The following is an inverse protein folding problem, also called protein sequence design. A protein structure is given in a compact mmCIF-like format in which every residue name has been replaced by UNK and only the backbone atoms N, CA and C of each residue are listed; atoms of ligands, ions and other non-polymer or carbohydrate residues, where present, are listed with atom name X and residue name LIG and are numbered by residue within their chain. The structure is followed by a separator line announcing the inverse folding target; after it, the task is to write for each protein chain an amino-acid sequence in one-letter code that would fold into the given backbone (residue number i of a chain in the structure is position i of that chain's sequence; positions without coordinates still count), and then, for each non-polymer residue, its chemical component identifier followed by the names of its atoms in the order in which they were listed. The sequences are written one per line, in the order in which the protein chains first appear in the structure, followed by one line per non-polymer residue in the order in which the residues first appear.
data_IF_635927341618
#
_entry.id   IF_635927341618
#
_cell.length_a   1.000
_cell.length_b   1.000
_cell.length_c   1.000
_cell.angle_alpha   90.00
_cell.angle_beta   90.00
_cell.angle_gamma   90.00
#
_symmetry.space_group_name_H-M   'P 1'
#
loop_
_entity.id
_entity.type
_entity.pdbx_description
1 polymer ?
#
# COMPACT_ATOMS: atom_id res chain seq x y z
N UNK A 1 28.83 24.71 16.86
CA UNK A 1 28.75 23.23 18.31
C UNK A 1 27.27 23.23 18.44
N UNK A 2 26.78 23.92 18.09
CA UNK A 2 24.97 23.08 18.76
C UNK A 2 24.74 22.30 17.48
N UNK A 3 25.10 22.47 16.13
CA UNK A 3 24.55 21.82 15.05
C UNK A 3 25.18 20.42 15.19
N UNK A 4 26.04 20.16 16.16
CA UNK A 4 26.81 18.91 16.32
C UNK A 4 26.14 17.79 17.44
N UNK A 5 24.77 18.53 18.29
CA UNK A 5 24.14 18.08 19.52
C UNK A 5 23.26 17.71 19.23
N UNK A 6 21.99 17.99 18.00
CA UNK A 6 20.85 17.81 17.49
C UNK A 6 21.15 16.69 17.00
N UNK A 7 22.24 15.96 16.16
CA UNK A 7 22.66 14.71 15.88
C UNK A 7 22.45 13.42 16.50
N UNK A 8 22.55 13.86 17.78
CA UNK A 8 23.27 12.79 19.04
C UNK A 8 21.36 12.61 19.70
N UNK A 9 20.22 13.08 19.31
CA UNK A 9 19.25 12.48 20.01
C UNK A 9 18.82 11.13 19.49
N UNK A 10 18.29 10.41 20.28
CA UNK A 10 18.23 8.72 19.78
C UNK A 10 16.71 8.72 19.75
N UNK A 11 16.05 7.78 19.42
CA UNK A 11 14.99 7.47 19.56
C UNK A 11 15.21 5.90 19.76
N UNK A 12 13.54 5.45 20.96
CA UNK A 12 13.93 4.06 21.01
C UNK A 12 12.64 3.54 21.25
N UNK A 13 12.01 3.33 19.70
CA UNK A 13 11.10 2.49 18.94
C UNK A 13 10.83 1.14 19.83
N UNK A 14 10.05 0.83 20.96
CA UNK A 14 9.30 -0.29 21.48
C UNK A 14 8.82 -1.36 20.65
N UNK A 15 8.92 -1.81 20.77
CA UNK A 15 7.79 -3.09 19.69
C UNK A 15 7.02 -3.97 21.00
N UNK A 16 6.05 -4.39 20.16
CA UNK A 16 5.41 -5.38 20.64
C UNK A 16 6.15 -6.73 20.46
N UNK A 17 5.87 -7.63 21.39
CA UNK A 17 6.01 -9.29 21.36
C UNK A 17 5.94 -10.00 19.70
N UNK A 18 7.09 -10.39 18.80
CA UNK A 18 7.23 -10.65 17.71
C UNK A 18 5.52 -11.70 17.72
N UNK A 19 4.92 -11.66 16.98
CA UNK A 19 3.52 -13.04 17.26
C UNK A 19 4.29 -14.80 16.35
N UNK A 20 5.69 -14.55 15.91
CA UNK A 20 5.63 -15.90 15.49
C UNK A 20 7.00 -16.11 16.42
N UNK A 21 7.76 -15.99 17.09
CA UNK A 21 8.90 -16.29 17.73
C UNK A 21 8.70 -15.97 19.58
N UNK A 22 7.94 -15.06 19.69
CA UNK A 22 7.89 -14.01 20.82
C UNK A 22 8.86 -13.13 21.60
N UNK A 23 9.63 -12.77 20.50
CA UNK A 23 10.79 -11.96 21.14
C UNK A 23 10.34 -10.58 21.22
N UNK A 24 10.85 -10.09 22.36
CA UNK A 24 10.83 -8.31 22.11
C UNK A 24 11.68 -7.74 21.47
N UNK A 25 11.63 -6.89 20.92
CA UNK A 25 12.94 -5.76 19.85
C UNK A 25 12.56 -4.40 20.35
N UNK A 26 13.83 -3.70 20.29
CA UNK A 26 13.74 -2.35 20.75
C UNK A 26 14.60 -1.82 19.55
N UNK A 27 14.34 -0.99 18.97
CA UNK A 27 14.93 -0.29 17.58
C UNK A 27 15.82 0.94 18.05
N UNK A 28 17.29 1.36 18.33
CA UNK A 28 17.43 2.17 18.89
C UNK A 28 17.49 3.04 17.48
N UNK A 29 17.26 4.13 16.88
CA UNK A 29 18.02 4.96 15.70
C UNK A 29 18.16 6.69 15.91
N UNK A 30 18.51 6.80 15.34
CA UNK A 30 18.89 8.07 15.14
C UNK A 30 18.27 9.27 14.92
N UNK A 31 17.51 10.69 15.18
CA UNK A 31 17.18 11.01 14.85
C UNK A 31 17.28 11.41 13.39
N UNK A 32 18.09 11.63 12.71
CA UNK A 32 18.71 11.74 11.34
C UNK A 32 18.36 10.28 10.15
N UNK A 33 18.71 9.22 10.76
CA UNK A 33 17.94 8.01 10.43
C UNK A 33 16.78 8.14 10.29
N UNK A 34 15.59 8.13 11.51
CA UNK A 34 14.52 8.24 11.37
C UNK A 34 13.80 8.47 10.52
N UNK A 35 14.78 10.60 10.61
CA UNK A 35 13.97 11.42 9.16
C UNK A 35 14.00 10.90 7.81
N UNK A 36 15.63 10.39 7.79
CA UNK A 36 15.44 9.97 6.20
C UNK A 36 14.99 8.56 6.01
N UNK A 37 14.47 7.91 6.92
CA UNK A 37 13.38 6.57 6.64
C UNK A 37 12.15 6.97 5.91
N UNK A 38 11.36 8.19 6.89
CA UNK A 38 10.53 8.98 6.94
C UNK A 38 10.52 9.67 5.66
N UNK A 39 11.28 10.30 5.67
CA UNK A 39 11.39 11.54 4.42
C UNK A 39 10.89 10.76 3.15
N UNK A 40 11.37 10.02 3.14
CA UNK A 40 11.47 8.87 1.46
C UNK A 40 10.18 8.81 0.94
N UNK A 41 8.91 8.60 2.27
CA UNK A 41 7.69 8.55 1.63
C UNK A 41 6.85 9.53 1.83
N UNK A 42 5.48 9.60 1.25
CA UNK A 42 4.29 10.62 1.49
C UNK A 42 3.55 10.27 2.27
N UNK A 43 3.50 8.99 3.23
CA UNK A 43 2.97 8.30 4.17
C UNK A 43 3.43 9.05 5.70
N UNK A 44 4.62 9.91 5.08
CA UNK A 44 5.75 9.40 6.81
C UNK A 44 5.62 8.50 8.10
N UNK A 45 5.59 7.57 7.39
CA UNK A 45 5.68 6.59 8.04
C UNK A 45 7.77 5.86 7.94
N UNK A 46 7.98 5.30 8.93
CA UNK A 46 9.17 4.99 8.38
C UNK A 46 9.17 3.45 8.32
N UNK A 47 10.23 2.63 8.47
CA UNK A 47 10.02 1.13 8.39
C UNK A 47 11.82 0.77 8.86
N UNK A 48 11.67 -0.28 10.16
CA UNK A 48 13.25 -0.71 10.31
C UNK A 48 12.69 -2.59 10.26
N UNK A 49 13.71 -2.88 9.55
CA UNK A 49 14.03 -4.89 9.24
C UNK A 49 14.85 -4.98 10.47
N UNK A 50 14.06 -5.90 11.24
CA UNK A 50 14.89 -7.35 12.54
C UNK A 50 14.72 -8.01 11.76
N UNK A 51 15.99 -8.78 11.46
CA UNK A 51 16.43 -10.14 11.37
C UNK A 51 16.32 -11.14 12.14
N UNK A 52 15.27 -11.86 12.49
CA UNK A 52 15.32 -13.01 13.34
C UNK A 52 15.71 -14.55 12.85
N UNK A 53 15.50 -15.51 13.32
CA UNK A 53 16.04 -16.76 13.17
C UNK A 53 15.72 -17.41 11.82
N UNK A 54 14.26 -17.28 11.94
CA UNK A 54 13.69 -17.90 11.06
C UNK A 54 12.89 -16.98 10.08
N UNK A 55 13.06 -15.82 10.32
CA UNK A 55 11.65 -14.71 9.62
C UNK A 55 12.60 -13.42 10.05
N UNK A 56 12.18 -11.99 9.02
CA UNK A 56 12.19 -11.16 8.91
C UNK A 56 10.87 -10.13 9.60
N UNK A 57 11.68 -9.42 10.62
CA UNK A 57 10.42 -8.34 11.18
C UNK A 57 10.40 -7.20 10.58
N UNK A 58 9.53 -6.63 10.37
CA UNK A 58 9.31 -5.32 9.80
C UNK A 58 8.43 -3.84 10.40
N UNK A 59 9.30 -3.89 11.25
CA UNK A 59 8.58 -2.33 12.28
C UNK A 59 8.41 -1.45 11.54
N UNK A 60 7.14 -0.85 11.83
CA UNK A 60 6.79 0.49 11.24
C UNK A 60 6.66 1.74 12.75
N UNK A 61 6.75 2.87 12.13
CA UNK A 61 7.38 3.99 13.12
C UNK A 61 6.85 5.31 12.54
N UNK A 62 6.34 6.39 13.29
CA UNK A 62 5.97 7.83 12.92
C UNK A 62 7.27 8.66 12.99
N UNK A 63 7.14 10.01 12.83
CA UNK A 63 8.14 11.14 13.23
C UNK A 63 8.80 11.30 14.55
N UNK A 64 7.62 10.56 15.41
CA UNK A 64 7.84 10.45 16.74
C UNK A 64 8.37 9.60 17.45
N UNK A 65 8.59 8.38 16.68
CA UNK A 65 9.43 7.31 17.07
C UNK A 65 8.37 6.49 17.89
N UNK A 66 7.28 6.56 17.58
CA UNK A 66 6.03 5.65 18.10
C UNK A 66 5.67 4.48 17.44
N UNK A 67 5.66 3.46 17.49
CA UNK A 67 5.76 2.16 17.20
C UNK A 67 4.22 2.09 16.53
N UNK A 68 3.99 2.10 15.57
CA UNK A 68 2.87 1.54 14.42
C UNK A 68 2.45 0.30 14.44
N UNK A 69 3.01 -0.93 14.34
CA UNK A 69 3.14 -2.31 14.55
C UNK A 69 4.26 -2.56 13.66
N UNK A 70 4.35 -4.00 13.24
CA UNK A 70 5.26 -4.59 12.80
C UNK A 70 4.54 -5.80 11.74
N UNK A 71 5.23 -5.93 10.31
CA UNK A 71 5.25 -7.44 9.59
C UNK A 71 6.07 -8.61 9.56
N UNK A 72 5.57 -9.21 9.42
CA UNK A 72 6.70 -10.75 9.39
C UNK A 72 6.51 -10.93 8.34
N UNK A 73 7.94 -11.30 7.81
CA UNK A 73 8.10 -11.80 6.71
C UNK A 73 9.21 -13.63 6.63
N UNK A 74 8.54 -14.41 6.08
CA UNK A 74 8.98 -16.13 6.02
C UNK A 74 10.31 -16.32 5.55
N UNK A 75 10.75 -15.14 4.17
CA UNK A 75 11.65 -15.48 3.54
C UNK A 75 12.95 -15.20 3.96
N UNK A 76 13.34 -15.90 4.52
CA UNK A 76 14.88 -16.37 4.87
C UNK A 76 15.55 -16.55 3.69
N UNK A 77 17.22 -15.79 3.47
CA UNK A 77 18.01 -15.44 3.54
C UNK A 77 18.77 -14.58 2.09
N UNK A 78 19.34 -13.73 3.07
CA UNK A 78 20.85 -12.81 1.67
C UNK A 78 19.45 -11.69 0.61
N UNK A 79 19.07 -10.68 1.26
CA UNK A 79 19.30 -9.71 0.43
C UNK A 79 18.29 -8.61 0.70
N UNK A 80 17.72 -8.62 1.92
CA UNK A 80 16.92 -7.12 2.18
C UNK A 80 17.33 -6.34 2.22
N UNK A 81 18.67 -5.90 2.31
CA UNK A 81 19.42 -4.58 1.43
C UNK A 81 20.27 -4.32 0.85
N UNK A 82 20.40 -5.48 -0.22
CA UNK A 82 20.91 -5.36 -1.50
C UNK A 82 19.58 -5.01 -2.81
N UNK A 83 18.33 -5.68 -2.62
CA UNK A 83 17.20 -5.46 -3.49
C UNK A 83 16.25 -4.53 -3.03
N UNK A 84 16.57 -3.39 -2.41
CA UNK A 84 15.76 -2.12 -1.91
C UNK A 84 16.01 -1.01 -3.00
N UNK A 85 16.93 -1.68 -4.03
CA UNK A 85 17.47 -0.64 -4.86
C UNK A 85 17.34 -1.45 -6.27
N UNK A 86 16.67 -2.64 -6.28
CA UNK A 86 16.30 -3.13 -7.56
C UNK A 86 15.19 -3.32 -8.16
N UNK A 87 13.96 -3.84 -7.26
CA UNK A 87 13.33 -4.85 -7.82
C UNK A 87 11.45 -4.28 -7.74
N UNK A 88 11.62 -3.39 -7.41
CA UNK A 88 10.44 -2.09 -7.48
C UNK A 88 10.53 -1.61 -8.96
N UNK A 89 9.71 -1.60 -9.60
CA UNK A 89 9.78 -1.11 -11.31
C UNK A 89 10.63 0.12 -10.97
N UNK A 90 11.87 0.24 -11.02
CA UNK A 90 12.50 1.69 -11.08
C UNK A 90 12.27 2.31 -12.48
N UNK A 91 11.17 3.26 -12.24
CA UNK A 91 10.92 3.96 -13.55
C UNK A 91 12.00 4.61 -14.17
N UNK A 92 11.89 4.31 -15.58
CA UNK A 92 13.01 5.28 -16.20
C UNK A 92 13.05 6.42 -15.51
N UNK A 93 13.97 7.57 -14.95
CA UNK A 93 14.26 8.67 -15.23
C UNK A 93 13.67 9.40 -16.48
N UNK A 94 12.84 10.11 -16.52
CA UNK A 94 12.98 11.21 -17.37
C UNK A 94 14.10 12.11 -17.19
N UNK A 95 14.58 11.78 -18.36
CA UNK A 95 16.17 12.76 -18.07
C UNK A 95 15.31 14.46 -18.12
N UNK A 96 15.61 14.56 -16.95
CA UNK A 96 14.90 16.11 -17.37
C UNK A 96 15.96 16.92 -16.38
N UNK A 97 16.19 18.42 -17.55
CA UNK A 97 17.23 18.82 -16.68
C UNK A 97 18.10 19.77 -15.74
N UNK A 98 18.96 19.67 -14.94
CA UNK A 98 19.29 19.87 -14.02
C UNK A 98 19.15 21.49 -13.21
N UNK A 99 18.52 22.20 -14.16
CA UNK A 99 19.23 23.70 -14.16
C UNK A 99 17.50 24.04 -13.62
N UNK A 100 16.26 23.34 -14.05
CA UNK A 100 15.00 23.63 -13.91
C UNK A 100 14.21 22.74 -12.86
N UNK A 101 14.85 22.21 -11.99
CA UNK A 101 14.62 21.05 -10.93
C UNK A 101 14.52 21.03 -9.47
N UNK A 102 15.77 22.06 -9.39
CA UNK A 102 16.08 22.37 -8.12
C UNK A 102 14.79 23.47 -7.42
N UNK A 103 14.47 24.60 -8.19
CA UNK A 103 14.10 25.68 -7.68
C UNK A 103 12.17 25.10 -7.72
N UNK A 104 11.51 23.88 -8.42
CA UNK A 104 10.35 23.61 -8.42
C UNK A 104 10.59 22.29 -7.54
N UNK A 105 11.28 21.53 -7.04
CA UNK A 105 11.48 20.95 -5.85
C UNK A 105 11.49 21.19 -4.41
N UNK A 106 12.17 22.80 -4.44
CA UNK A 106 12.08 23.52 -3.11
C UNK A 106 10.36 24.00 -3.16
N UNK A 107 10.24 24.84 -4.11
CA UNK A 107 8.34 25.04 -4.37
C UNK A 107 7.50 24.20 -4.22
N UNK A 108 7.62 23.08 -4.91
CA UNK A 108 7.14 21.50 -4.38
C UNK A 108 6.87 21.16 -2.91
N UNK A 109 7.92 21.02 -2.44
CA UNK A 109 7.83 20.84 -0.68
C UNK A 109 7.15 21.78 -0.07
N UNK A 110 6.59 23.08 -0.21
CA UNK A 110 5.99 23.92 0.00
C UNK A 110 4.13 24.22 -0.62
N UNK A 111 4.08 23.40 -1.30
CA UNK A 111 2.50 23.33 -2.31
C UNK A 111 2.02 22.23 -1.59
N UNK A 112 0.93 22.20 -1.04
CA UNK A 112 -0.04 20.65 -1.19
C UNK A 112 -0.65 20.47 -1.72
N UNK A 113 -0.72 19.50 -2.23
CA UNK A 113 -1.42 19.09 -3.63
C UNK A 113 -2.91 18.28 -3.30
N UNK A 114 -3.63 18.37 -3.95
CA UNK A 114 -5.42 17.47 -3.47
C UNK A 114 -5.15 16.71 -4.51
N UNK A 115 -5.71 15.36 -3.92
CA UNK A 115 -6.11 14.09 -4.71
C UNK A 115 -7.00 13.73 -4.43
N UNK A 116 -8.25 13.04 -5.42
CA UNK A 116 -9.13 12.16 -4.75
C UNK A 116 -8.97 10.47 -5.28
N UNK A 117 -9.25 9.67 -4.43
CA UNK A 117 -8.98 8.62 -5.11
C UNK A 117 -10.42 7.69 -4.83
N UNK A 118 -10.87 6.75 -5.79
CA UNK A 118 -12.14 6.00 -5.29
C UNK A 118 -11.07 4.23 -4.91
N UNK A 119 -11.80 3.80 -3.79
CA UNK A 119 -11.39 2.43 -3.17
C UNK A 119 -12.54 1.90 -3.67
N UNK A 120 -12.75 0.48 -4.82
CA UNK A 120 -14.05 -0.04 -5.29
C UNK A 120 -13.70 -1.55 -5.50
N UNK A 121 -14.73 -2.06 -5.50
CA UNK A 121 -14.94 -3.58 -5.75
C UNK A 121 -15.83 -4.76 -4.91
N UNK A 122 -16.01 -5.50 -4.97
CA UNK A 122 -17.06 -6.34 -4.68
C UNK A 122 -16.78 -5.86 -2.78
N UNK A 123 -18.18 -6.70 -2.37
CA UNK A 123 -18.26 -7.09 -1.04
C UNK A 123 -17.07 -7.96 -0.21
N UNK A 124 -16.76 -7.23 1.23
CA UNK A 124 -15.73 -7.48 2.22
C UNK A 124 -14.42 -8.35 1.26
N UNK A 125 -14.01 -7.53 0.37
CA UNK A 125 -12.81 -7.48 -0.26
C UNK A 125 -11.56 -6.91 0.51
N UNK A 126 -12.07 -6.07 1.55
CA UNK A 126 -10.89 -5.38 2.27
C UNK A 126 -10.66 -3.59 1.83
N UNK A 127 -11.57 -3.48 0.99
CA UNK A 127 -11.52 -1.77 1.12
C UNK A 127 -11.87 -0.70 1.95
N UNK A 128 -12.54 -1.21 3.42
CA UNK A 128 -12.26 -0.24 4.69
C UNK A 128 -11.36 -0.83 5.20
N UNK A 129 -10.62 -1.45 5.37
CA UNK A 129 -9.88 -2.04 5.86
C UNK A 129 -8.37 -1.10 5.23
N UNK A 130 -8.52 -1.14 4.09
CA UNK A 130 -7.09 -0.55 3.25
C UNK A 130 -7.35 0.99 3.52
N UNK A 131 -8.91 1.65 3.63
CA UNK A 131 -9.10 2.71 4.12
C UNK A 131 -8.59 3.28 5.66
N UNK A 132 -9.01 2.01 6.36
CA UNK A 132 -7.76 2.03 7.90
C UNK A 132 -6.72 2.14 7.70
N UNK A 133 -5.85 0.99 6.91
CA UNK A 133 -4.60 1.09 6.70
C UNK A 133 -3.72 2.58 6.74
N UNK A 134 -4.69 3.14 5.62
CA UNK A 134 -4.14 4.60 4.67
C UNK A 134 -4.34 5.55 5.87
N UNK A 135 -5.07 5.68 6.93
CA UNK A 135 -5.36 6.62 7.72
C UNK A 135 -4.54 6.49 9.28
N UNK A 136 -4.53 5.14 9.78
CA UNK A 136 -3.45 4.91 10.76
C UNK A 136 -2.40 4.10 10.39
N UNK A 137 -1.94 3.91 9.06
CA UNK A 137 -0.39 3.15 8.57
C UNK A 137 -0.21 1.61 9.43
N UNK A 138 -0.94 1.61 10.26
CA UNK A 138 -1.32 0.52 11.34
C UNK A 138 -2.17 -0.69 10.39
N UNK A 139 -1.18 -1.81 10.11
CA UNK A 139 -1.98 -3.36 9.60
C UNK A 139 -3.03 -3.66 10.45
N UNK A 140 -3.94 -4.10 9.62
CA UNK A 140 -5.09 -4.64 10.14
C UNK A 140 -5.09 -5.64 11.69
N UNK A 141 -3.99 -6.64 11.42
CA UNK A 141 -3.32 -6.90 11.82
C UNK A 141 -2.94 -7.04 13.35
N UNK A 142 -3.02 -5.83 13.21
CA UNK A 142 -2.41 -4.52 14.64
C UNK A 142 -3.55 -4.06 14.90
N UNK A 143 -4.70 -3.91 14.45
CA UNK A 143 -5.61 -2.97 15.02
C UNK A 143 -6.35 -4.09 16.14
N UNK A 144 -7.07 -3.37 17.02
CA UNK A 144 -8.16 -4.22 17.94
C UNK A 144 -9.24 -4.90 16.74
N UNK A 145 -9.57 -6.09 16.88
CA UNK A 145 -10.69 -6.35 15.99
C UNK A 145 -11.96 -5.28 15.85
N UNK A 146 -11.53 -4.54 14.39
CA UNK A 146 -12.72 -3.91 13.95
C UNK A 146 -13.90 -5.05 12.53
N UNK A 147 -14.59 -5.72 13.44
CA UNK A 147 -15.27 -6.40 12.29
C UNK A 147 -15.86 -5.05 11.27
N UNK A 148 -15.37 -4.58 10.10
CA UNK A 148 -16.19 -4.18 9.29
C UNK A 148 -16.84 -4.97 8.36
N UNK A 149 -18.29 -4.42 8.94
CA UNK A 149 -19.72 -4.52 8.60
C UNK A 149 -19.70 -4.28 6.76
N UNK A 150 -20.57 -4.66 5.49
CA UNK A 150 -19.97 -4.19 4.50
C UNK A 150 -20.85 -3.12 4.31
N UNK A 151 -20.08 -1.81 3.77
CA UNK A 151 -20.22 -0.61 3.44
C UNK A 151 -21.71 0.15 2.69
N UNK A 152 -22.74 0.77 2.82
CA UNK A 152 -23.43 0.93 2.07
C UNK A 152 -23.40 2.40 1.38
N UNK A 153 -23.55 2.19 0.39
CA UNK A 153 -23.43 3.71 -0.27
C UNK A 153 -21.83 3.94 -0.65
N UNK A 154 -21.62 5.37 0.04
CA UNK A 154 -20.10 5.89 -0.51
C UNK A 154 -19.63 6.30 0.81
N UNK A 155 -18.68 6.05 2.20
CA UNK A 155 -18.14 6.81 2.97
C UNK A 155 -16.59 8.12 1.88
N UNK A 156 -16.88 9.01 2.33
CA UNK A 156 -15.93 10.10 2.30
C UNK A 156 -14.96 10.47 3.71
N UNK A 157 -13.43 9.87 3.45
CA UNK A 157 -12.86 10.09 4.20
C UNK A 157 -11.94 11.33 3.90
N UNK A 158 -11.08 12.54 4.47
CA UNK A 158 -10.33 13.49 4.22
C UNK A 158 -9.31 13.13 5.35
N UNK A 159 -7.77 13.02 4.64
CA UNK A 159 -6.87 12.76 5.70
C UNK A 159 -5.44 13.59 4.68
N UNK A 160 -4.13 13.34 5.43
CA UNK A 160 -2.87 13.86 4.59
C UNK A 160 -2.20 12.88 4.92
N UNK A 161 -1.79 12.79 3.55
CA UNK A 161 -0.37 11.87 3.10
C UNK A 161 0.89 12.50 2.83
N UNK A 162 1.43 13.28 4.22
CA UNK A 162 2.90 14.03 4.02
C UNK A 162 2.24 15.45 3.02
N UNK A 163 2.75 15.85 2.23
CA UNK A 163 1.88 16.83 1.30
C UNK A 163 1.19 17.14 0.48
N UNK A 164 0.33 15.40 0.45
CA UNK A 164 -0.95 15.41 -0.55
C UNK A 164 -1.90 15.75 0.55
N UNK A 165 -3.17 16.51 0.36
CA UNK A 165 -4.60 16.36 0.96
C UNK A 165 -5.32 15.24 0.13
N UNK A 166 -5.77 14.33 0.96
CA UNK A 166 -6.17 13.18 0.22
C UNK A 166 -8.05 13.27 0.01
N UNK A 167 -8.65 12.92 -0.31
CA UNK A 167 -10.19 12.64 -0.26
C UNK A 167 -10.14 10.78 -0.57
N UNK A 168 -10.58 10.12 0.18
CA UNK A 168 -10.52 9.25 -0.42
C UNK A 168 -12.08 8.64 -0.30
N UNK A 169 -12.68 8.20 -1.26
CA UNK A 169 -14.05 7.20 -1.69
C UNK A 169 -14.22 5.99 -1.89
N UNK A 170 -14.60 5.55 -0.38
CA UNK A 170 -14.67 4.16 0.25
C UNK A 170 -16.22 3.64 -0.64
N UNK A 171 -16.26 3.25 -1.47
CA UNK A 171 -17.43 2.62 -2.20
C UNK A 171 -18.18 1.43 -1.65
N UNK A 172 -19.67 1.08 -1.61
CA UNK A 172 -20.19 0.09 -1.38
C UNK A 172 -19.60 -1.17 -2.54
N UNK A 173 -19.53 -2.04 -1.76
CA UNK A 173 -19.18 -3.34 -2.50
C UNK A 173 -20.39 -4.37 -2.95
N UNK A 174 -21.90 -4.42 -2.07
CA UNK A 174 -22.98 -4.84 -2.50
C UNK A 174 -23.17 -4.75 -3.95
N UNK A 175 -23.79 -5.80 -5.09
CA UNK A 175 -23.69 -5.58 -6.46
C UNK A 175 -24.82 -4.15 -6.78
N UNK A 176 -26.23 -4.25 -6.04
CA UNK A 176 -27.00 -3.07 -6.02
C UNK A 176 -26.19 -1.58 -5.78
N UNK A 177 -25.18 -1.44 -5.59
CA UNK A 177 -24.68 -0.53 -5.22
C UNK A 177 -23.23 0.20 -6.32
N UNK A 178 -23.12 -0.90 -7.11
CA UNK A 178 -21.91 -0.81 -8.13
C UNK A 178 -21.88 0.49 -9.49
N UNK A 179 -23.75 0.67 -9.16
CA UNK A 179 -23.62 1.95 -10.45
C UNK A 179 -23.51 3.33 -9.75
N UNK A 180 -23.21 3.37 -8.71
CA UNK A 180 -22.50 4.34 -7.46
C UNK A 180 -20.74 4.35 -7.94
N UNK A 181 -20.46 3.44 -8.72
CA UNK A 181 -18.69 3.22 -8.80
C UNK A 181 -18.68 4.66 -9.79
N UNK A 182 -19.49 5.08 -11.12
CA UNK A 182 -19.07 5.24 -12.24
C UNK A 182 -18.73 7.29 -11.92
N UNK A 183 -19.82 7.54 -11.22
CA UNK A 183 -20.18 8.59 -10.37
C UNK A 183 -18.39 8.99 -9.34
N UNK A 184 -17.93 7.98 -8.53
CA UNK A 184 -16.55 8.39 -8.34
C UNK A 184 -15.55 8.03 -8.58
N UNK A 185 -15.38 6.87 -9.91
CA UNK A 185 -14.22 7.17 -10.92
C UNK A 185 -14.18 8.13 -11.40
N UNK A 186 -15.43 8.97 -12.09
CA UNK A 186 -15.61 10.19 -12.35
C UNK A 186 -14.49 11.66 -11.68
N UNK A 187 -15.39 11.02 -10.40
CA UNK A 187 -14.81 12.40 -9.27
C UNK A 187 -13.21 11.78 -9.19
N UNK A 188 -12.40 10.54 -9.64
CA UNK A 188 -11.36 10.56 -9.04
C UNK A 188 -10.07 10.62 -10.30
N UNK A 189 -8.92 11.03 -9.15
CA UNK A 189 -7.87 11.42 -9.73
C UNK A 189 -6.94 9.93 -10.00
N UNK A 190 -7.16 9.11 -8.96
CA UNK A 190 -6.68 7.83 -9.32
C UNK A 190 -8.07 7.10 -9.14
N UNK A 191 -8.05 5.70 -8.99
CA UNK A 191 -8.54 4.18 -8.76
C UNK A 191 -7.67 3.19 -8.12
N UNK A 192 -8.52 2.79 -7.10
CA UNK A 192 -7.65 1.55 -6.13
C UNK A 192 -9.18 0.81 -6.20
N UNK A 193 -8.91 -0.81 -7.11
CA UNK A 193 -9.84 -1.60 -7.34
C UNK A 193 -9.03 -2.63 -6.68
N UNK A 194 -10.05 -3.79 -5.60
CA UNK A 194 -9.72 -4.89 -4.64
C UNK A 194 -10.87 -5.90 -4.97
N UNK A 195 -9.67 -6.72 -4.88
CA UNK A 195 -10.81 -8.23 -4.81
C UNK A 195 -10.23 -9.27 -3.85
N UNK A 196 -11.03 -10.07 -3.49
CA UNK A 196 -10.51 -11.30 -2.51
C UNK A 196 -9.90 -12.13 -3.66
N UNK A 197 -9.02 -12.46 -3.39
CA UNK A 197 -7.71 -13.35 -4.47
C UNK A 197 -7.89 -15.24 -4.17
N UNK A 198 -8.59 -15.31 -2.46
CA UNK A 198 -9.09 -16.73 -2.75
C UNK A 198 -10.67 -16.92 -2.99
N UNK A 199 -11.06 -15.90 -3.06
CA UNK A 199 -12.93 -15.94 -3.57
C UNK A 199 -13.18 -16.91 -4.62
N UNK A 200 -14.22 -18.13 -4.53
CA UNK A 200 -14.70 -18.95 -5.36
C UNK A 200 -15.26 -18.51 -6.51
N UNK A 201 -15.98 -17.07 -6.26
CA UNK A 201 -16.83 -16.26 -6.98
C UNK A 201 -16.36 -15.56 -8.57
N UNK A 202 -15.45 -16.26 -9.68
CA UNK A 202 -14.81 -15.54 -10.13
C UNK A 202 -15.44 -15.08 -11.33
N UNK A 203 -16.84 -15.50 -11.32
CA UNK A 203 -18.21 -14.30 -12.28
C UNK A 203 -18.50 -12.89 -11.65
N UNK A 204 -18.97 -13.09 -10.33
CA UNK A 204 -18.77 -11.92 -9.60
C UNK A 204 -17.27 -10.82 -9.88
N UNK A 205 -16.19 -11.37 -10.13
CA UNK A 205 -15.13 -10.57 -9.69
C UNK A 205 -14.64 -10.13 -11.45
N UNK A 206 -15.11 -11.05 -12.35
CA UNK A 206 -14.64 -10.95 -13.54
C UNK A 206 -15.94 -9.41 -14.43
N UNK A 207 -17.12 -9.79 -13.56
CA UNK A 207 -18.43 -8.60 -13.47
C UNK A 207 -17.93 -7.43 -12.96
N UNK A 208 -17.46 -7.42 -12.24
CA UNK A 208 -17.65 -5.92 -11.10
C UNK A 208 -15.73 -5.37 -12.14
N UNK A 209 -15.34 -6.36 -12.44
CA UNK A 209 -13.63 -5.29 -12.72
C UNK A 209 -14.10 -5.33 -14.63
N UNK A 210 -14.78 -5.85 -15.16
CA UNK A 210 -15.30 -5.36 -16.58
C UNK A 210 -16.11 -4.36 -16.49
N UNK A 211 -16.98 -4.05 -15.25
CA UNK A 211 -17.73 -2.39 -15.30
C UNK A 211 -16.88 -1.51 -15.09
N UNK A 212 -15.77 -1.78 -13.71
CA UNK A 212 -15.17 -0.86 -13.24
C UNK A 212 -14.00 -0.23 -14.18
N UNK A 213 -13.66 -0.97 -15.42
CA UNK A 213 -12.66 -0.67 -16.47
C UNK A 213 -13.56 0.24 -17.47
N UNK A 214 -15.01 -0.11 -17.73
CA UNK A 214 -15.74 0.36 -18.76
C UNK A 214 -16.09 1.93 -18.32
N UNK A 215 -16.62 2.21 -16.69
CA UNK A 215 -16.44 3.35 -16.00
C UNK A 215 -15.29 4.10 -16.01
N UNK A 216 -14.30 3.49 -16.35
CA UNK A 216 -13.01 4.34 -16.33
C UNK A 216 -12.24 4.30 -17.66
N UNK A 217 -13.27 4.15 -18.95
CA UNK A 217 -12.60 4.13 -20.16
C UNK A 217 -12.34 5.47 -20.82
N UNK A 218 -13.73 6.19 -20.12
CA UNK A 218 -13.72 8.25 -20.55
C UNK A 218 -12.88 8.58 -20.28
N UNK A 219 -11.27 8.55 -19.59
CA UNK A 219 -10.69 9.31 -18.84
C UNK A 219 -9.47 8.85 -18.15
N UNK A 220 -9.10 7.08 -18.89
CA UNK A 220 -7.80 6.93 -19.01
C UNK A 220 -6.69 7.15 -16.64
N UNK A 221 -8.10 6.80 -16.14
CA UNK A 221 -7.21 7.42 -14.83
C UNK A 221 -6.44 6.41 -13.95
N UNK A 222 -5.33 6.70 -13.58
CA UNK A 222 -4.30 5.45 -13.22
C UNK A 222 -4.95 4.38 -12.14
N UNK A 223 -4.83 3.33 -11.94
CA UNK A 223 -5.45 1.92 -11.67
C UNK A 223 -4.91 1.21 -11.17
N UNK A 224 -4.94 0.84 -10.02
CA UNK A 224 -4.62 -0.11 -9.07
C UNK A 224 -5.49 -0.81 -8.75
N UNK A 225 -5.30 -2.43 -9.24
CA UNK A 225 -5.90 -3.86 -9.18
C UNK A 225 -4.97 -4.58 -7.62
N UNK A 226 -5.62 -4.29 -6.49
CA UNK A 226 -5.08 -5.57 -5.62
C UNK A 226 -5.92 -6.77 -5.47
N UNK A 227 -5.09 -7.73 -5.76
CA UNK A 227 -5.74 -9.13 -5.19
C UNK A 227 -5.99 -9.29 -3.80
N UNK A 228 -6.46 -9.42 -2.81
CA UNK A 228 -6.18 -9.46 -1.66
C UNK A 228 -6.51 -10.43 -0.82
N UNK A 229 -5.73 -10.70 0.39
CA UNK A 229 -5.98 -11.81 1.22
C UNK A 229 -5.14 -12.60 0.84
N UNK A 230 -3.90 -12.52 0.30
CA UNK A 230 -2.79 -13.57 -0.08
C UNK A 230 -1.66 -14.16 1.38
N UNK A 231 -2.49 -13.19 2.40
CA UNK A 231 -2.02 -13.98 3.81
C UNK A 231 -2.68 -15.40 3.92
N UNK A 232 -4.05 -15.65 3.99
CA UNK A 232 -5.21 -17.15 3.70
C UNK A 232 -4.58 -18.03 2.54
N UNK A 233 -3.48 -17.22 1.74
CA UNK A 233 -3.27 -18.32 0.34
C UNK A 233 -1.89 -19.10 0.95
N UNK A 234 -1.20 -18.21 1.52
CA UNK A 234 0.42 -18.45 2.31
C UNK A 234 -0.13 -19.66 3.59
N UNK A 235 -1.34 -19.88 4.17
CA UNK A 235 -1.91 -20.14 5.14
C UNK A 235 -2.82 -21.65 4.91
N UNK A 236 -2.64 -21.84 3.51
CA UNK A 236 -2.98 -23.10 2.89
C UNK A 236 -4.58 -23.20 2.02
N UNK A 237 -5.02 -22.10 1.82
CA UNK A 237 -6.55 -21.46 1.54
C UNK A 237 -6.41 -21.55 0.11
N UNK A 238 -6.86 -22.00 -0.71
CA UNK A 238 -6.03 -22.16 -1.86
C UNK A 238 -7.77 -22.09 -2.99
N UNK A 239 -7.54 -20.96 -4.30
CA UNK A 239 -8.88 -21.18 -4.86
C UNK A 239 -8.46 -21.49 -6.12
N UNK A 240 -8.98 -21.21 -7.38
CA UNK A 240 -8.66 -21.57 -8.97
C UNK A 240 -7.53 -20.18 -9.26
N UNK A 241 -7.26 -19.30 -8.54
CA UNK A 241 -5.62 -18.52 -8.80
C UNK A 241 -4.99 -18.56 -7.85
N UNK A 242 -3.37 -18.87 -8.49
CA UNK A 242 -2.70 -19.44 -8.09
C UNK A 242 -1.30 -17.82 -8.20
N UNK A 243 -1.93 -17.14 -9.11
CA UNK A 243 -0.86 -15.92 -9.31
C UNK A 243 -1.50 -14.64 -9.92
N UNK A 244 -0.98 -13.56 -9.98
CA UNK A 244 -1.47 -12.19 -10.38
C UNK A 244 -2.13 -12.40 -12.50
N UNK A 245 -0.50 -13.30 -13.11
CA UNK A 245 -0.43 -13.67 -14.49
C UNK A 245 -2.11 -14.84 -14.77
N UNK A 246 -1.92 -15.56 -14.10
CA UNK A 246 -3.46 -16.35 -14.57
C UNK A 246 -4.99 -15.00 -13.99
N UNK A 247 -4.80 -14.39 -13.12
CA UNK A 247 -5.95 -13.43 -13.19
C UNK A 247 -5.69 -12.23 -14.68
N UNK A 248 -4.91 -11.64 -14.74
CA UNK A 248 -4.73 -10.86 -15.83
C UNK A 248 -5.00 -11.23 -17.44
N UNK A 249 -4.98 -12.86 -17.38
CA UNK A 249 -5.16 -13.65 -18.42
C UNK A 249 -6.30 -14.18 -18.68
N UNK A 250 -6.76 -14.23 -17.32
CA UNK A 250 -8.10 -15.05 -17.24
C UNK A 250 -9.04 -13.37 -17.27
N UNK A 251 -8.65 -12.21 -17.22
CA UNK A 251 -9.43 -11.23 -17.19
C UNK A 251 -9.39 -10.34 -18.13
N UNK A 252 -8.77 -10.84 -19.57
CA UNK A 252 -8.36 -10.11 -20.31
C UNK A 252 -7.82 -8.78 -20.19
N UNK A 253 -6.95 -8.42 -19.37
CA UNK A 253 -6.34 -6.90 -18.65
C UNK A 253 -4.98 -6.28 -19.64
N UNK A 254 -5.18 -6.43 -20.96
CA UNK A 254 -4.48 -5.75 -22.49
C UNK A 254 -4.11 -4.43 -22.04
N UNK A 255 -3.47 -3.64 -20.72
CA UNK A 255 -2.34 -2.68 -21.31
C UNK A 255 -1.71 -2.42 -20.26
N UNK A 256 -0.16 -2.62 -19.74
CA UNK A 256 0.82 -1.88 -18.62
C UNK A 256 0.94 -0.76 -18.31
N UNK A 257 0.74 -0.27 -19.08
CA UNK A 257 0.97 1.59 -18.55
C UNK A 257 0.41 1.92 -17.82
N UNK A 258 -0.95 2.27 -17.60
CA UNK A 258 -2.09 2.77 -16.52
C UNK A 258 -3.05 1.89 -15.49
N UNK A 259 -2.87 0.49 -15.63
CA UNK A 259 -3.06 -0.63 -14.84
C UNK A 259 -1.92 -1.48 -14.36
N UNK A 260 -2.00 -1.00 -12.99
CA UNK A 260 -1.14 -2.28 -12.28
C UNK A 260 -2.16 -3.34 -11.31
N UNK A 261 -0.99 -4.51 -11.35
CA UNK A 261 -2.12 -5.68 -10.43
C UNK A 261 -1.38 -5.89 -9.54
N UNK A 262 -1.28 -6.28 -8.23
CA UNK A 262 -0.42 -6.52 -7.42
C UNK A 262 -0.84 -7.50 -6.48
N UNK A 263 -0.40 -8.33 -6.16
CA UNK A 263 -0.84 -9.78 -5.00
C UNK A 263 -0.48 -8.63 -3.69
N UNK A 264 -1.55 -9.00 -2.47
CA UNK A 264 -1.56 -8.15 -1.31
C UNK A 264 -2.26 -9.11 -0.07
N UNK A 265 -1.84 -8.61 1.52
CA UNK A 265 -2.35 -8.85 2.09
C UNK A 265 -2.70 -7.59 2.32
N UNK A 266 -3.63 -7.21 2.73
CA UNK A 266 -4.13 -6.21 3.54
C UNK A 266 -4.14 -5.92 5.12
N UNK A 267 -4.17 -6.78 5.53
CA UNK A 267 -4.46 -7.73 6.69
C UNK A 267 -2.83 -7.57 7.42
N UNK A 268 -1.90 -7.91 6.34
CA UNK A 268 -0.35 -7.68 6.75
C UNK A 268 0.08 -6.70 6.38
N UNK A 269 -0.14 -5.97 5.81
CA UNK A 269 -0.24 -4.82 4.81
C UNK A 269 1.37 -4.78 3.92
N UNK A 270 1.00 -5.74 2.58
CA UNK A 270 1.78 -6.02 2.28
C UNK A 270 1.63 -6.27 1.13
N UNK A 271 2.74 -6.17 0.32
CA UNK A 271 2.76 -6.86 -1.40
C UNK A 271 3.75 -8.01 -1.55
N UNK A 272 2.79 -8.59 -2.59
CA UNK A 272 4.03 -10.01 -2.86
C UNK A 272 4.13 -9.53 -4.49
N UNK A 273 5.51 -9.60 -5.09
CA UNK A 273 5.52 -9.95 -6.24
C UNK A 273 5.85 -11.22 -6.80
N UNK A 274 5.28 -11.56 -7.14
CA UNK A 274 5.16 -13.57 -8.32
C UNK A 274 6.01 -12.87 -9.65
N UNK A 275 7.20 -13.40 -10.31
CA UNK A 275 7.84 -13.12 -11.29
C UNK A 275 9.14 -12.68 -10.63
N UNK A 276 10.05 -11.92 -9.74
CA UNK A 276 10.50 -11.79 -9.36
C UNK A 276 11.28 -12.26 -7.79
N UNK A 277 11.61 -13.33 -7.54
CA UNK A 277 11.90 -13.96 -6.30
C UNK A 277 11.04 -13.94 -5.25
N UNK A 278 9.66 -13.93 -4.63
CA UNK A 278 9.20 -13.37 -3.81
C UNK A 278 9.30 -12.81 -2.74
N UNK A 279 9.36 -11.39 -3.35
CA UNK A 279 9.83 -10.59 -2.26
C UNK A 279 8.53 -9.98 -1.80
N UNK A 280 8.78 -9.44 -0.97
CA UNK A 280 7.17 -9.09 0.38
C UNK A 280 7.95 -7.82 0.18
N UNK A 281 6.79 -6.85 -0.43
CA UNK A 281 7.21 -5.21 -0.31
C UNK A 281 6.16 -4.32 0.81
N UNK A 282 6.51 -3.54 1.66
CA UNK A 282 5.45 -2.54 2.17
C UNK A 282 4.23 -2.57 1.67
N UNK A 283 3.16 -2.26 1.93
CA UNK A 283 1.88 -1.56 1.17
C UNK A 283 2.00 -0.65 1.11
N UNK A 284 2.50 0.18 2.32
CA UNK A 284 2.55 1.68 2.29
C UNK A 284 3.45 2.19 1.41
N UNK A 285 4.65 1.34 0.92
CA UNK A 285 5.52 1.61 -0.01
C UNK A 285 5.14 2.08 -1.56
N UNK A 286 4.29 0.80 -2.35
CA UNK A 286 3.38 0.64 -3.02
C UNK A 286 2.37 1.75 -3.41
N UNK A 287 1.51 2.01 -2.42
CA UNK A 287 0.19 3.17 -2.21
C UNK A 287 1.66 4.63 -2.62
N UNK A 288 2.41 4.87 -1.73
CA UNK A 288 2.95 6.24 -1.42
C UNK A 288 3.37 6.62 -3.05
N UNK A 289 4.28 4.96 -3.89
CA UNK A 289 4.72 5.62 -5.32
C UNK A 289 3.37 5.37 -6.06
N UNK A 290 2.14 4.70 -5.97
CA UNK A 290 0.89 4.93 -7.00
C UNK A 290 0.50 6.71 -6.54
N UNK A 291 0.30 6.80 -5.41
CA UNK A 291 0.16 7.95 -5.09
C UNK A 291 1.11 9.39 -5.93
N UNK A 292 2.41 9.10 -6.32
CA UNK A 292 3.00 10.23 -6.99
C UNK A 292 3.07 10.13 -8.00
N UNK A 293 2.38 9.27 -8.64
CA UNK A 293 2.71 8.86 -10.84
C UNK A 293 1.07 9.99 -11.22
N UNK A 294 1.99 10.58 -12.20
CA UNK A 294 1.52 11.55 -12.59
C UNK A 294 0.75 10.86 -13.90
#
# INVERSE_FOLDING_TARGET
MAQKYEESEVFVIRTLECDLCQRFDSIMITKREMFERISRNKLQIGSYYLNHNDHVRVVYFDLDGKYLGDTISLNLRDDITTHINGSIPIFPKVKKGVAYTFIRKMMSQFLSTSQTISIIGPSLVGKTSLTYYLETGIPERHSQRIDHSATMGKSVKRMKIGNINLKILDMGGQKDFWGGWEESIRESDKIIFIFDGTAFNYEEIADSLSLAIDYRSERLVPFLILVNKMDLFIDGYTNKFSSVDEINNSLEITNPRDIWTLETSIYNGLCYNYGAEQSETPLSKVISDFLILN
#
